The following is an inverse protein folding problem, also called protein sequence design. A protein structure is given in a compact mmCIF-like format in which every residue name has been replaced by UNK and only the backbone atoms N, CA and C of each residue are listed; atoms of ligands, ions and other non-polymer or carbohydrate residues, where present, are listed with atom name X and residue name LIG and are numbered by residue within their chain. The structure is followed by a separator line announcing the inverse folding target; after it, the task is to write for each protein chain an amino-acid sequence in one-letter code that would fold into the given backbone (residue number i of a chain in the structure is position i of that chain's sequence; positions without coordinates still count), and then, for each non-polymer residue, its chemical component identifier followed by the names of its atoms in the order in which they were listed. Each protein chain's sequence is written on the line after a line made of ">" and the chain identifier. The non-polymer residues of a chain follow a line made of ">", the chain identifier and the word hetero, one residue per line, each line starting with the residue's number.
data_IF_156130010131
#
_entry.id   IF_156130010131
#
_cell.length_a   1.000
_cell.length_b   1.000
_cell.length_c   1.000
_cell.angle_alpha   90.00
_cell.angle_beta   90.00
_cell.angle_gamma   90.00
#
_symmetry.space_group_name_H-M   'P 1'
#
loop_
_entity.id
_entity.type
_entity.pdbx_description
1 polymer ?
#
# COMPACT_ATOMS: atom_id res chain seq x y z
N UNK A 1 5.03 9.29 14.20
CA UNK A 1 4.17 9.26 12.89
C UNK A 1 3.54 8.18 12.12
N UNK A 2 4.72 7.06 11.92
CA UNK A 2 4.34 5.83 11.49
C UNK A 2 3.48 5.15 12.08
N UNK A 3 3.54 5.14 13.68
CA UNK A 3 2.47 4.43 14.74
C UNK A 3 1.79 4.73 15.01
N UNK A 4 1.50 6.01 14.87
CA UNK A 4 0.35 6.84 15.08
C UNK A 4 -0.82 6.88 13.23
N UNK A 5 -0.16 6.71 12.58
CA UNK A 5 -0.68 6.53 11.58
C UNK A 5 -1.07 5.21 10.97
N UNK A 6 -0.55 4.31 11.67
CA UNK A 6 -1.00 2.92 11.83
C UNK A 6 -2.23 2.42 12.87
N UNK A 7 -2.16 3.31 13.96
CA UNK A 7 -3.43 3.58 15.24
C UNK A 7 -4.55 4.47 14.07
N UNK A 8 -4.37 5.19 13.46
CA UNK A 8 -5.33 5.68 12.57
C UNK A 8 -5.93 4.86 11.81
N UNK A 9 -5.03 4.00 10.86
CA UNK A 9 -5.99 3.42 10.17
C UNK A 9 -6.52 2.47 10.80
N UNK A 10 -5.91 1.59 12.14
CA UNK A 10 -6.74 0.69 12.61
C UNK A 10 -8.40 1.00 13.43
N UNK A 11 -8.04 2.13 13.83
CA UNK A 11 -9.12 3.28 14.92
C UNK A 11 -9.81 4.18 14.23
N UNK A 12 -9.43 4.54 13.41
CA UNK A 12 -10.18 5.97 12.74
C UNK A 12 -10.64 5.57 11.40
N UNK A 13 -10.04 4.98 10.21
CA UNK A 13 -10.70 4.63 9.22
C UNK A 13 -10.88 3.38 9.20
N UNK A 14 -10.95 2.44 9.66
CA UNK A 14 -12.15 1.19 9.52
C UNK A 14 -12.91 1.32 10.17
N UNK A 15 -13.81 1.43 9.79
CA UNK A 15 -15.44 1.30 10.60
C UNK A 15 -15.01 0.22 11.54
N UNK A 16 -15.96 0.90 12.87
CA UNK A 16 -15.93 -0.09 14.34
C UNK A 16 -17.06 -0.84 14.03
N UNK A 17 -17.31 -1.94 14.36
CA UNK A 17 -18.40 -2.85 13.86
C UNK A 17 -18.96 -3.57 12.70
N UNK A 18 -18.47 -2.72 11.43
CA UNK A 18 -18.45 -3.30 10.43
C UNK A 18 -17.59 -4.17 9.85
N UNK A 19 -18.04 -5.58 9.37
CA UNK A 19 -17.09 -6.41 9.15
C UNK A 19 -16.54 -6.08 7.78
N UNK A 20 -14.76 -5.89 7.60
CA UNK A 20 -14.20 -5.76 6.61
C UNK A 20 -13.22 -6.58 6.08
N UNK A 21 -12.82 -6.88 5.08
CA UNK A 21 -11.66 -7.00 5.11
C UNK A 21 -9.96 -6.64 5.01
N UNK A 22 -9.13 -7.09 5.31
CA UNK A 22 -7.67 -6.67 5.61
C UNK A 22 -6.68 -7.04 4.74
N UNK A 23 -6.26 -6.68 3.62
CA UNK A 23 -4.96 -6.74 3.08
C UNK A 23 -3.75 -6.63 3.65
N UNK A 24 -3.27 -7.53 4.35
CA UNK A 24 -1.84 -7.78 5.14
C UNK A 24 -0.83 -7.35 3.91
N UNK A 25 -0.99 -7.84 2.81
CA UNK A 25 0.09 -7.74 1.92
C UNK A 25 0.31 -8.45 1.02
N UNK A 26 0.60 -7.93 -0.74
CA UNK A 26 0.59 -8.97 -1.68
C UNK A 26 1.65 -9.09 -2.30
N UNK A 27 2.62 -10.11 -1.93
CA UNK A 27 3.77 -10.50 -3.07
C UNK A 27 3.33 -11.45 -3.86
N UNK A 28 4.64 -10.75 -5.03
CA UNK A 28 5.06 -11.69 -6.44
C UNK A 28 6.42 -12.12 -6.63
N UNK A 29 6.82 -12.95 -6.64
CA UNK A 29 8.49 -13.45 -6.48
C UNK A 29 9.06 -12.82 -7.98
N UNK A 30 10.03 -12.12 -7.61
CA UNK A 30 10.82 -11.65 -8.85
C UNK A 30 10.50 -12.18 -10.11
N UNK A 31 11.18 -13.41 -10.60
CA UNK A 31 10.88 -14.11 -11.83
C UNK A 31 9.59 -13.88 -12.36
N UNK A 32 8.36 -13.41 -11.02
CA UNK A 32 7.27 -13.99 -12.21
C UNK A 32 6.41 -12.41 -11.89
N UNK A 33 7.33 -10.81 -11.79
CA UNK A 33 6.11 -9.13 -11.92
C UNK A 33 6.34 -9.20 -13.30
N UNK A 34 5.58 -8.52 -13.70
CA UNK A 34 4.78 -7.59 -14.96
C UNK A 34 4.37 -8.69 -15.79
N UNK A 35 4.48 -9.79 -15.76
CA UNK A 35 3.28 -10.65 -16.08
C UNK A 35 1.47 -10.87 -15.66
N UNK A 36 0.57 -9.74 -15.22
CA UNK A 36 -0.43 -9.72 -14.31
C UNK A 36 -0.27 -10.28 -13.21
N UNK A 37 0.39 -11.11 -12.08
CA UNK A 37 0.60 -12.13 -11.18
C UNK A 37 -0.50 -11.00 -9.92
N UNK A 38 0.45 -10.31 -9.79
CA UNK A 38 -0.26 -9.23 -9.15
C UNK A 38 -1.68 -9.00 -8.84
N UNK A 39 -1.84 -8.13 -10.81
CA UNK A 39 -3.32 -7.61 -10.90
C UNK A 39 -4.54 -9.16 -10.68
N UNK A 40 -3.62 -10.95 -11.02
CA UNK A 40 -4.87 -11.78 -10.39
C UNK A 40 -4.74 -12.19 -9.30
N UNK A 41 -3.84 -11.56 -8.16
CA UNK A 41 -4.00 -11.78 -7.03
C UNK A 41 -4.91 -10.78 -6.45
N UNK A 42 -5.23 -9.71 -6.80
CA UNK A 42 -6.08 -8.17 -6.11
C UNK A 42 -7.46 -8.54 -7.31
N UNK A 43 -7.27 -9.04 -8.40
CA UNK A 43 -8.78 -9.73 -8.61
C UNK A 43 -9.33 -10.65 -7.53
N UNK A 44 -8.56 -11.63 -7.42
CA UNK A 44 -9.08 -13.12 -6.24
C UNK A 44 -9.44 -12.41 -5.11
N UNK A 45 -8.60 -11.55 -4.65
CA UNK A 45 -9.06 -10.83 -3.27
C UNK A 45 -9.86 -10.44 -3.01
N UNK A 46 -10.56 -9.22 -4.18
CA UNK A 46 -11.81 -8.79 -4.32
C UNK A 46 -12.89 -9.33 -4.57
N UNK A 47 -12.80 -10.77 -5.30
CA UNK A 47 -13.77 -11.59 -5.49
C UNK A 47 -14.18 -12.37 -3.88
N UNK A 48 -13.25 -12.81 -3.11
CA UNK A 48 -13.79 -12.86 -2.07
C UNK A 48 -14.23 -12.08 -0.96
N UNK A 49 -13.92 -10.90 -0.86
CA UNK A 49 -15.06 -10.11 -0.69
C UNK A 49 -16.39 -9.61 -0.66
N UNK A 50 -16.57 -9.91 -2.25
CA UNK A 50 -17.55 -9.33 -2.79
C UNK A 50 -18.39 -10.08 -2.73
N UNK A 51 -18.15 -11.73 -2.68
CA UNK A 51 -19.66 -12.93 -2.08
C UNK A 51 -20.36 -12.22 -0.50
N UNK A 52 -19.70 -11.92 0.51
CA UNK A 52 -20.04 -10.94 2.07
C UNK A 52 -20.25 -9.72 1.89
N UNK A 53 -19.83 -9.08 0.34
CA UNK A 53 -20.29 -7.60 0.43
C UNK A 53 -19.63 -6.85 1.09
N UNK A 54 -18.34 -7.43 1.65
CA UNK A 54 -17.19 -6.67 2.70
C UNK A 54 -16.87 -5.27 1.85
N UNK A 55 -16.55 -4.42 2.09
CA UNK A 55 -15.21 -2.92 1.96
C UNK A 55 -13.89 -3.96 1.87
N UNK A 56 -12.93 -3.85 1.41
CA UNK A 56 -11.74 -3.75 1.48
C UNK A 56 -10.83 -2.42 2.12
N UNK A 57 -9.67 -3.12 3.00
CA UNK A 57 -8.93 -1.82 3.66
C UNK A 57 -7.44 -2.44 3.33
N UNK A 58 -6.69 -1.40 2.87
CA UNK A 58 -5.18 -1.49 2.69
C UNK A 58 -4.22 -0.48 3.04
N UNK A 59 -2.74 -0.79 3.99
CA UNK A 59 -2.33 0.24 3.59
C UNK A 59 -0.64 -0.42 2.90
N UNK A 60 -0.82 0.74 2.14
CA UNK A 60 -0.14 0.27 0.87
C UNK A 60 1.46 1.72 0.75
N UNK A 61 2.28 1.21 0.74
CA UNK A 61 3.62 1.82 0.12
C UNK A 61 3.29 2.28 -1.14
N UNK A 62 4.07 3.14 -1.50
CA UNK A 62 4.67 4.00 -2.46
C UNK A 62 4.47 2.81 -3.78
N UNK A 63 5.31 2.05 -3.51
CA UNK A 63 5.57 1.47 -4.87
C UNK A 63 4.59 0.52 -5.26
N UNK A 64 3.55 0.46 -4.55
CA UNK A 64 2.56 -0.46 -4.71
C UNK A 64 0.77 0.23 -5.28
N UNK A 65 1.01 1.37 -4.60
CA UNK A 65 -0.02 2.36 -5.19
C UNK A 65 -1.05 2.39 -5.91
N UNK A 66 0.21 2.45 -7.37
CA UNK A 66 -0.65 2.22 -8.91
C UNK A 66 -1.42 0.57 -8.91
N UNK A 67 -0.21 -0.46 -8.32
CA UNK A 67 -1.19 -1.57 -8.57
C UNK A 67 -2.53 -1.73 -8.05
N UNK A 68 -2.83 -1.56 -6.15
CA UNK A 68 -4.05 -1.22 -5.77
C UNK A 68 -5.12 0.03 -6.78
N UNK A 69 -4.83 0.74 -7.43
CA UNK A 69 -5.47 1.66 -8.12
C UNK A 69 -5.94 0.98 -9.16
N UNK A 70 -4.78 0.24 -9.90
CA UNK A 70 -5.49 -0.69 -11.06
C UNK A 70 -6.21 -2.04 -10.36
N UNK A 71 -6.38 -2.53 -9.29
CA UNK A 71 -7.50 -3.09 -8.64
C UNK A 71 -8.59 -2.32 -7.99
N UNK A 72 -9.19 -1.18 -8.17
CA UNK A 72 -10.16 -1.01 -7.88
C UNK A 72 -10.40 0.11 -6.32
N UNK A 73 -9.22 0.43 -5.80
CA UNK A 73 -8.88 0.36 -4.79
C UNK A 73 -8.89 2.51 -4.42
N UNK A 74 -9.20 3.21 -3.77
CA UNK A 74 -8.81 4.54 -3.78
C UNK A 74 -8.32 5.31 -2.47
N UNK A 75 -7.53 5.79 -2.34
CA UNK A 75 -6.84 6.49 -0.89
C UNK A 75 -7.78 6.61 -0.23
N UNK A 76 -7.96 6.65 0.58
CA UNK A 76 -8.91 7.40 2.10
C UNK A 76 -7.64 8.04 2.70
N UNK A 77 -6.69 8.09 2.90
CA UNK A 77 -5.61 8.89 3.02
C UNK A 77 -4.37 8.25 2.48
N UNK A 78 -3.70 9.46 2.57
CA UNK A 78 -2.09 9.57 2.11
C UNK A 78 -1.08 10.11 3.30
N UNK A 79 0.04 8.96 3.75
CA UNK A 79 1.00 9.83 4.75
C UNK A 79 2.25 9.73 3.68
N UNK A 80 2.59 11.40 3.60
CA UNK A 80 3.75 11.38 2.92
C UNK A 80 5.12 11.62 4.33
N UNK A 81 6.28 10.73 4.00
CA UNK A 81 6.98 10.65 4.41
C UNK A 81 8.62 10.81 3.76
N UNK A 82 9.18 12.26 4.50
CA UNK A 82 10.72 12.30 4.25
C UNK A 82 11.39 11.27 4.36
N UNK A 83 12.22 10.28 3.88
CA UNK A 83 12.66 9.42 3.97
C UNK A 83 14.12 9.76 4.39
N UNK A 84 14.51 10.92 3.69
CA UNK A 84 16.23 11.65 4.18
C UNK A 84 16.07 12.14 5.43
N UNK A 85 14.90 13.12 5.85
CA UNK A 85 14.30 13.39 7.37
C UNK A 85 14.56 12.15 8.56
N UNK A 86 13.74 11.14 8.12
CA UNK A 86 13.36 10.02 8.84
C UNK A 86 14.83 8.99 8.77
N UNK A 87 15.27 8.85 8.23
CA UNK A 87 16.88 8.40 8.17
C UNK A 87 17.61 8.30 9.40
N UNK A 88 17.72 7.59 10.25
CA UNK A 88 18.72 7.63 11.71
C UNK A 88 20.83 8.49 11.22
N UNK A 89 20.84 7.93 9.69
CA UNK A 89 22.17 8.80 8.52
C UNK A 89 21.79 9.48 7.52
N UNK A 90 22.09 10.19 7.32
CA UNK A 90 22.41 10.16 5.63
C UNK A 90 22.95 9.55 4.58
N UNK A 91 22.80 9.27 3.32
CA UNK A 91 23.17 8.52 2.71
C UNK A 91 24.39 8.69 2.40
N UNK A 92 25.20 7.41 2.32
CA UNK A 92 26.46 7.67 1.78
C UNK A 92 26.78 7.99 0.60
N UNK A 93 27.76 8.88 0.33
CA UNK A 93 28.43 9.42 -1.02
C UNK A 93 28.25 8.49 -2.09
N UNK A 94 28.58 7.53 -2.02
CA UNK A 94 28.81 6.15 -3.01
C UNK A 94 27.64 5.34 -2.73
N UNK A 95 26.21 5.49 -2.48
CA UNK A 95 24.85 4.59 -2.21
C UNK A 95 23.75 5.87 -3.23
N UNK A 96 23.53 4.41 -4.45
CA UNK A 96 22.76 5.39 -4.97
C UNK A 96 21.47 5.28 -4.29
N UNK A 97 20.59 7.04 -4.08
CA UNK A 97 19.83 7.24 -3.33
C UNK A 97 18.36 6.55 -4.22
N UNK A 98 17.55 6.04 -3.23
CA UNK A 98 16.20 5.69 -4.59
C UNK A 98 15.64 7.21 -5.16
N UNK A 99 16.02 7.06 -5.98
CA UNK A 99 16.24 8.62 -7.13
C UNK A 99 14.59 8.50 -7.17
N UNK A 100 14.44 9.93 -7.51
CA UNK A 100 13.10 10.91 -8.00
C UNK A 100 12.44 9.83 -8.75
N UNK A 101 11.35 8.93 -8.37
CA UNK A 101 10.39 8.33 -9.09
C UNK A 101 9.18 8.63 -8.33
N UNK A 102 8.67 10.01 -7.98
CA UNK A 102 8.30 10.93 -7.10
C UNK A 102 7.23 12.60 -7.11
N UNK A 103 8.19 12.98 -8.03
CA UNK A 103 8.03 14.24 -8.69
C UNK A 103 6.96 14.53 -9.82
N UNK A 104 5.82 13.92 -9.72
CA UNK A 104 5.44 14.60 -10.31
C UNK A 104 4.81 15.83 -10.55
N UNK A 105 4.85 16.12 -11.88
CA UNK A 105 4.43 17.69 -12.10
C UNK A 105 3.12 18.34 -11.81
#
# INVERSE_FOLDING_TARGET
>A
MEDEDMQCFQHKLIPVNEPCMIVVGVAVAPGHQSCGVGSALLQHGNAIADRPSLPIWVLSSHQAVEAYGKGGFEAARTLDVDLDEYAPRPARDDEPGIGDRGRGR
#
